data_IF_034262361419
#
_entry.id   IF_034262361419
#
_cell.length_a   1.000
_cell.length_b   1.000
_cell.length_c   1.000
_cell.angle_alpha   90.00
_cell.angle_beta   90.00
_cell.angle_gamma   90.00
#
_symmetry.space_group_name_H-M   'P 1'
#
loop_
_entity.id
_entity.type
_entity.pdbx_description
1 polymer ?
#
# COMPACT_ATOMS: atom_id res chain seq x y z
N UNK A 1 -1.45 -9.70 8.69
CA UNK A 1 -2.45 -9.96 8.16
C UNK A 1 -2.51 -11.01 8.21
N UNK A 2 -2.41 -12.81 8.57
CA UNK A 2 -2.94 -13.77 8.19
C UNK A 2 -4.22 -14.09 7.49
N UNK A 3 -4.26 -14.69 6.34
CA UNK A 3 -5.70 -14.85 5.81
C UNK A 3 -6.02 -16.58 5.94
N UNK A 4 -6.55 -17.10 6.54
CA UNK A 4 -6.84 -18.20 6.88
C UNK A 4 -8.14 -18.38 6.16
N UNK A 5 -8.04 -19.23 4.79
CA UNK A 5 -9.76 -19.25 4.10
C UNK A 5 -9.84 -20.52 5.09
N UNK A 6 -11.14 -20.37 5.60
CA UNK A 6 -11.95 -21.73 5.85
C UNK A 6 -12.98 -21.97 4.43
N UNK A 7 -13.26 -23.26 4.37
CA UNK A 7 -13.86 -23.88 3.12
C UNK A 7 -15.01 -23.51 2.44
N UNK A 8 -15.11 -24.00 1.24
CA UNK A 8 -16.76 -23.96 0.13
C UNK A 8 -17.35 -24.31 0.99
N UNK A 9 -18.86 -23.86 0.49
CA UNK A 9 -20.04 -24.52 0.96
C UNK A 9 -19.95 -25.94 0.50
N UNK A 10 -19.36 -26.11 -0.78
CA UNK A 10 -19.38 -27.23 -1.18
C UNK A 10 -18.36 -28.14 -0.54
N UNK A 11 -17.87 -28.04 0.35
CA UNK A 11 -16.79 -28.88 1.50
C UNK A 11 -17.62 -29.08 2.68
N UNK A 12 -18.33 -28.49 3.31
CA UNK A 12 -19.15 -28.80 4.00
C UNK A 12 -20.50 -29.43 4.13
N UNK A 13 -21.10 -30.72 5.07
CA UNK A 13 -22.27 -31.07 4.72
C UNK A 13 -23.74 -29.61 4.88
N UNK A 14 -24.75 -30.25 4.33
CA UNK A 14 -26.03 -29.14 3.82
C UNK A 14 -26.41 -28.48 5.75
N UNK A 15 -26.55 -29.43 6.78
CA UNK A 15 -26.87 -29.03 8.16
C UNK A 15 -25.99 -28.16 8.78
N UNK A 16 -24.64 -27.96 8.48
CA UNK A 16 -23.62 -27.07 8.69
C UNK A 16 -23.53 -25.97 7.99
N UNK A 17 -24.03 -25.51 7.16
CA UNK A 17 -24.30 -24.72 6.23
C UNK A 17 -24.67 -23.31 6.72
N UNK A 18 -25.16 -23.12 7.76
CA UNK A 18 -25.97 -21.54 8.12
C UNK A 18 -25.61 -22.00 9.93
N UNK A 19 -24.87 -22.94 10.48
CA UNK A 19 -24.93 -23.10 11.84
C UNK A 19 -22.98 -22.01 12.27
N UNK A 20 -23.44 -20.76 12.79
CA UNK A 20 -22.15 -20.05 12.97
C UNK A 20 -21.80 -20.44 14.49
N UNK A 21 -22.69 -20.87 15.27
CA UNK A 21 -21.50 -21.33 16.35
C UNK A 21 -20.96 -22.29 16.05
N UNK A 22 -21.06 -23.61 15.30
CA UNK A 22 -20.01 -24.52 14.66
C UNK A 22 -18.93 -23.84 13.95
N UNK A 23 -19.46 -23.02 13.25
CA UNK A 23 -18.35 -22.32 12.39
C UNK A 23 -17.16 -21.12 13.39
N UNK A 24 -18.10 -20.80 13.95
CA UNK A 24 -17.07 -20.25 15.09
C UNK A 24 -16.23 -20.72 15.97
N UNK A 25 -16.60 -21.92 16.64
CA UNK A 25 -15.89 -23.12 17.21
C UNK A 25 -15.01 -23.85 16.91
N UNK A 26 -15.38 -24.18 15.09
CA UNK A 26 -13.66 -24.53 14.24
C UNK A 26 -12.89 -23.31 13.76
N UNK A 27 -12.54 -22.19 13.91
CA UNK A 27 -12.36 -21.24 13.96
C UNK A 27 -11.42 -21.27 15.07
N UNK A 28 -12.08 -20.95 16.24
CA UNK A 28 -11.59 -20.82 17.68
C UNK A 28 -10.42 -22.21 17.85
N UNK A 29 -10.46 -23.48 17.62
CA UNK A 29 -9.71 -24.42 17.58
C UNK A 29 -8.44 -24.01 16.68
N UNK A 30 -8.59 -24.13 15.15
CA UNK A 30 -7.73 -23.93 14.39
C UNK A 30 -7.02 -22.64 14.88
N UNK A 31 -7.50 -21.61 15.66
CA UNK A 31 -6.66 -20.25 16.31
C UNK A 31 -5.63 -20.86 17.19
N UNK A 32 -6.16 -21.58 18.25
CA UNK A 32 -5.71 -22.29 19.32
C UNK A 32 -4.86 -23.07 18.66
N UNK A 33 -4.64 -23.67 17.84
CA UNK A 33 -3.58 -24.76 17.25
C UNK A 33 -2.56 -23.95 16.80
N UNK A 34 -2.75 -22.61 16.35
CA UNK A 34 -1.37 -21.97 15.97
C UNK A 34 -0.98 -21.21 17.08
N UNK A 35 -1.74 -20.87 17.94
CA UNK A 35 -0.85 -20.89 19.17
C UNK A 35 -0.16 -21.80 20.32
N UNK A 36 -0.64 -22.83 20.45
CA UNK A 36 -0.17 -23.54 20.59
C UNK A 36 0.73 -24.44 19.94
N UNK A 37 1.12 -24.11 18.78
CA UNK A 37 2.19 -24.28 17.58
C UNK A 37 3.66 -23.27 18.18
N UNK A 38 3.08 -22.11 18.40
CA UNK A 38 3.92 -20.70 18.72
C UNK A 38 3.84 -19.85 17.89
N UNK A 39 3.26 -19.83 16.68
CA UNK A 39 3.39 -19.16 15.19
C UNK A 39 2.44 -17.74 15.30
N UNK A 40 1.86 -17.62 17.14
CA UNK A 40 1.60 -16.14 17.26
C UNK A 40 1.85 -16.16 18.69
N UNK A 41 2.06 -14.71 18.42
CA UNK A 41 2.87 -14.27 20.26
C UNK A 41 2.22 -13.11 20.12
N UNK A 42 1.27 -12.89 21.37
CA UNK A 42 0.98 -11.17 22.10
C UNK A 42 -0.20 -10.60 21.50
N UNK A 43 -1.54 -10.16 22.08
CA UNK A 43 -2.63 -9.49 22.31
C UNK A 43 -2.65 -7.97 22.30
N UNK A 44 -3.59 -7.32 22.48
CA UNK A 44 -5.03 -7.39 23.13
C UNK A 44 -6.15 -7.07 23.05
N UNK A 45 -6.82 -7.15 21.77
CA UNK A 45 -8.29 -7.89 21.10
C UNK A 45 -7.89 -8.29 19.72
N UNK A 46 -8.35 -9.43 18.94
CA UNK A 46 -8.29 -9.41 17.98
C UNK A 46 -9.13 -9.32 17.30
N UNK A 47 -9.64 -8.25 16.55
CA UNK A 47 -10.54 -7.86 15.48
C UNK A 47 -11.00 -8.96 14.02
N UNK A 48 -11.44 -9.51 14.69
CA UNK A 48 -11.82 -11.02 14.05
C UNK A 48 -13.28 -10.76 12.78
N UNK A 49 -12.26 -10.35 11.68
CA UNK A 49 -13.76 -10.35 10.83
C UNK A 49 -14.39 -11.53 10.36
N UNK A 50 -15.38 -11.69 10.84
CA UNK A 50 -16.17 -12.98 9.91
C UNK A 50 -16.96 -12.02 8.41
N UNK A 51 -16.62 -12.47 7.31
CA UNK A 51 -17.26 -12.54 6.07
C UNK A 51 -17.20 -13.46 5.61
N UNK A 52 -18.79 -13.18 4.87
CA UNK A 52 -19.80 -13.68 3.48
C UNK A 52 -19.33 -13.04 2.04
N UNK A 53 -18.66 -14.14 1.15
CA UNK A 53 -19.08 -13.83 0.06
C UNK A 53 -19.62 -14.87 -1.03
N UNK A 54 -20.68 -14.13 -1.56
CA UNK A 54 -21.40 -14.70 -2.55
C UNK A 54 -21.10 -14.26 -3.80
N UNK A 55 -20.64 -14.97 -4.90
CA UNK A 55 -20.77 -14.93 -6.04
C UNK A 55 -20.80 -16.06 -7.14
N UNK A 56 -22.38 -15.23 -7.90
CA UNK A 56 -23.34 -16.64 -8.40
C UNK A 56 -23.86 -17.89 -7.54
N UNK A 57 -23.26 -19.10 -8.35
CA UNK A 57 -23.59 -19.92 -7.23
C UNK A 57 -22.74 -20.16 -5.68
N UNK A 58 -21.54 -19.69 -5.82
CA UNK A 58 -20.92 -19.83 -4.79
C UNK A 58 -20.84 -18.69 -3.32
N UNK A 59 -20.79 -19.33 -2.55
CA UNK A 59 -20.85 -19.01 -0.95
C UNK A 59 -19.49 -19.23 -0.13
N UNK A 60 -18.84 -18.04 0.05
CA UNK A 60 -17.96 -18.50 0.58
C UNK A 60 -17.74 -17.59 2.75
N UNK A 61 -17.26 -18.55 3.39
CA UNK A 61 -17.31 -17.55 4.53
C UNK A 61 -15.66 -17.72 5.35
N UNK A 62 -15.02 -16.54 5.69
CA UNK A 62 -13.61 -16.08 5.53
C UNK A 62 -13.73 -15.40 7.02
N UNK A 63 -12.20 -15.24 7.50
CA UNK A 63 -12.01 -14.76 8.33
C UNK A 63 -10.44 -13.76 8.53
N UNK A 64 -10.83 -12.70 8.86
CA UNK A 64 -9.62 -11.39 9.03
C UNK A 64 -9.15 -11.32 10.11
N UNK A 65 -7.82 -11.74 10.61
CA UNK A 65 -7.30 -10.83 11.79
C UNK A 65 -6.33 -9.68 11.61
N UNK A 66 -6.78 -8.68 12.24
CA UNK A 66 -6.04 -7.22 12.37
C UNK A 66 -5.62 -7.27 13.76
N UNK A 67 -3.72 -7.15 14.18
CA UNK A 67 -3.41 -6.71 15.33
C UNK A 67 -2.66 -5.03 15.09
N UNK A 68 -3.37 -4.49 16.20
CA UNK A 68 -2.69 -3.03 15.72
C UNK A 68 -1.52 -2.66 17.08
N UNK A 69 -0.46 -1.81 16.36
CA UNK A 69 0.79 -1.83 17.18
C UNK A 69 0.63 -0.68 18.24
N UNK A 70 0.73 -1.19 18.96
CA UNK A 70 -0.14 0.17 19.89
C UNK A 70 1.24 0.79 21.00
N UNK A 71 2.69 0.05 20.91
CA UNK A 71 3.48 0.68 21.75
C UNK A 71 5.18 1.07 20.91
N UNK A 72 5.64 2.31 21.31
CA UNK A 72 6.82 2.78 21.08
C UNK A 72 8.25 1.59 20.50
N UNK A 73 8.00 0.85 21.47
CA UNK A 73 9.01 -0.17 21.79
C UNK A 73 9.06 -1.65 21.25
N UNK A 74 8.11 -1.32 20.06
CA UNK A 74 7.60 -2.84 19.50
C UNK A 74 8.68 -3.46 18.39
N UNK A 75 9.01 -4.17 18.37
CA UNK A 75 10.26 -4.99 18.14
C UNK A 75 9.66 -4.63 16.17
N UNK A 76 7.99 -5.64 15.76
CA UNK A 76 8.04 -4.99 14.96
C UNK A 76 7.58 -3.91 13.76
N UNK A 77 7.82 -2.75 14.52
CA UNK A 77 7.92 -1.42 14.09
C UNK A 77 9.60 -0.79 14.64
N UNK A 78 10.45 -0.48 13.09
CA UNK A 78 11.60 0.20 13.29
C UNK A 78 11.35 1.98 12.57
N UNK A 79 11.20 2.39 13.32
CA UNK A 79 11.42 3.79 13.44
C UNK A 79 12.47 4.64 12.83
N UNK A 80 12.97 4.98 11.51
CA UNK A 80 13.84 5.72 11.03
C UNK A 80 13.73 6.91 10.21
N UNK A 81 14.86 8.13 10.66
CA UNK A 81 14.68 9.16 10.38
C UNK A 81 15.06 9.10 8.69
N UNK A 82 14.62 9.64 7.58
CA UNK A 82 14.26 9.82 6.36
C UNK A 82 14.14 11.12 5.90
N UNK A 83 14.97 11.50 5.49
CA UNK A 83 14.41 13.12 4.38
C UNK A 83 15.32 12.27 3.06
N UNK A 84 14.11 12.54 1.96
CA UNK A 84 14.13 12.44 0.62
C UNK A 84 14.92 13.47 0.07
N UNK A 85 15.42 14.41 0.50
CA UNK A 85 16.32 15.76 -0.37
C UNK A 85 17.34 15.12 -0.07
N UNK A 86 18.17 13.89 0.95
CA UNK A 86 19.18 13.05 1.04
C UNK A 86 19.13 12.01 0.78
N UNK A 87 21.02 11.97 -0.37
CA UNK A 87 20.48 10.62 -1.22
C UNK A 87 20.90 9.50 -0.55
N UNK A 88 21.86 9.54 0.91
CA UNK A 88 22.27 8.34 1.45
C UNK A 88 21.36 8.13 2.59
N UNK A 89 20.29 8.66 2.54
CA UNK A 89 18.75 8.06 3.67
C UNK A 89 18.71 7.14 3.22
N UNK A 90 17.87 6.87 1.72
CA UNK A 90 17.62 5.61 0.92
C UNK A 90 18.50 4.31 1.40
N UNK A 91 19.63 4.44 1.17
CA UNK A 91 20.61 3.30 1.67
C UNK A 91 20.49 2.86 3.31
N UNK A 92 20.49 3.95 4.10
CA UNK A 92 20.80 3.93 5.68
C UNK A 92 18.97 3.27 6.03
N UNK A 93 18.41 3.32 5.19
CA UNK A 93 16.98 3.38 5.58
C UNK A 93 16.76 1.36 5.24
N UNK A 94 17.08 1.29 4.18
CA UNK A 94 17.04 0.01 3.73
C UNK A 94 17.97 -1.16 5.12
N UNK A 95 19.45 -0.52 4.60
CA UNK A 95 20.41 -0.99 5.77
C UNK A 95 19.75 -1.65 7.42
N UNK A 96 19.11 -0.14 8.05
CA UNK A 96 18.50 -0.25 9.19
C UNK A 96 17.06 -1.25 9.14
N UNK A 97 16.39 -1.29 8.38
CA UNK A 97 15.59 -2.21 8.03
C UNK A 97 15.77 -3.65 7.69
N UNK A 98 16.83 -3.91 6.90
CA UNK A 98 17.00 -5.22 6.94
C UNK A 98 17.63 -5.73 8.04
N UNK A 99 18.76 -4.83 8.92
CA UNK A 99 19.68 -5.24 9.99
C UNK A 99 18.32 -5.66 11.21
N UNK A 100 17.30 -5.14 10.70
CA UNK A 100 16.57 -5.26 12.34
C UNK A 100 15.19 -6.26 11.83
N UNK A 101 14.77 -6.75 10.48
CA UNK A 101 14.10 -7.81 9.99
C UNK A 101 14.80 -8.82 9.57
N UNK A 102 15.64 -8.32 8.66
CA UNK A 102 16.53 -9.59 8.27
C UNK A 102 15.99 -9.39 6.62
N UNK A 103 15.09 -8.68 6.25
CA UNK A 103 14.32 -8.72 4.77
C UNK A 103 13.44 -7.66 4.24
N UNK A 104 13.48 -7.39 3.11
CA UNK A 104 12.59 -5.86 2.62
C UNK A 104 11.57 -6.68 1.79
N UNK A 105 10.28 -7.00 1.65
CA UNK A 105 9.28 -7.56 1.23
C UNK A 105 8.57 -6.83 -0.02
N UNK A 106 8.40 -5.34 0.68
CA UNK A 106 7.31 -4.21 0.30
C UNK A 106 7.75 -3.08 0.54
N UNK A 107 7.56 -2.43 -0.43
CA UNK A 107 8.81 -0.88 -0.70
C UNK A 107 6.91 0.07 -1.19
N UNK A 108 6.33 1.17 0.32
CA UNK A 108 5.80 1.98 -0.49
C UNK A 108 6.11 3.16 -0.63
N UNK A 109 6.67 3.94 -1.72
CA UNK A 109 7.14 5.48 -1.55
C UNK A 109 6.08 6.09 -1.61
N UNK A 110 5.59 6.61 -0.50
CA UNK A 110 4.39 7.29 -0.04
C UNK A 110 5.15 9.03 -0.07
N UNK A 111 6.25 9.30 0.57
CA UNK A 111 6.92 10.48 0.56
C UNK A 111 6.57 11.54 -0.44
N UNK A 112 6.27 12.59 -0.28
CA UNK A 112 5.89 13.49 -1.30
C UNK A 112 5.37 14.76 -1.03
N UNK A 113 5.98 15.77 -1.76
CA UNK A 113 5.65 16.99 -1.69
C UNK A 113 4.85 18.02 -2.66
N UNK A 114 3.84 19.04 -2.51
CA UNK A 114 3.09 19.92 -3.69
C UNK A 114 3.63 21.24 -2.94
N UNK A 115 3.92 22.45 -4.52
CA UNK A 115 4.59 23.61 -4.38
C UNK A 115 3.25 24.46 -5.45
N UNK A 116 3.01 25.06 -5.13
CA UNK A 116 2.86 26.20 -5.89
C UNK A 116 3.50 26.43 -7.13
N UNK A 117 2.98 26.67 -8.31
CA UNK A 117 4.22 27.18 -9.61
C UNK A 117 2.93 27.56 -10.77
N UNK A 118 3.66 28.81 -11.28
CA UNK A 118 3.04 29.73 -12.17
C UNK A 118 4.20 30.07 -13.48
N UNK A 119 3.98 29.68 -14.65
CA UNK A 119 4.51 29.90 -15.62
C UNK A 119 4.72 31.30 -16.20
N UNK A 120 4.02 32.33 -15.53
CA UNK A 120 4.52 33.57 -15.49
C UNK A 120 5.59 34.22 -14.28
N UNK A 121 5.94 33.07 -13.46
CA UNK A 121 7.38 33.17 -12.66
C UNK A 121 8.05 31.79 -12.40
N UNK A 122 9.55 32.35 -13.25
CA UNK A 122 10.08 31.23 -13.17
C UNK A 122 11.05 31.21 -11.69
N UNK A 123 10.50 29.55 -11.08
CA UNK A 123 11.31 29.46 -10.01
C UNK A 123 11.23 27.89 -9.94
N UNK A 124 12.58 27.44 -10.82
CA UNK A 124 13.25 26.74 -10.39
C UNK A 124 13.65 25.49 -9.25
N UNK A 125 13.81 25.94 -8.30
CA UNK A 125 13.91 25.37 -7.11
C UNK A 125 12.49 24.46 -6.57
N UNK A 126 11.18 25.46 -6.91
CA UNK A 126 10.19 24.40 -6.45
C UNK A 126 10.03 23.36 -7.68
N UNK A 127 10.67 23.80 -8.97
CA UNK A 127 10.73 22.23 -9.57
C UNK A 127 11.12 21.39 -8.95
N UNK A 128 13.11 21.55 -8.87
CA UNK A 128 13.91 21.41 -8.62
C UNK A 128 13.65 19.99 -6.96
N UNK A 129 12.98 20.92 -6.29
CA UNK A 129 12.75 20.17 -4.90
C UNK A 129 11.57 19.47 -5.07
N UNK A 130 10.29 19.32 -5.73
CA UNK A 130 9.59 18.34 -6.72
C UNK A 130 10.76 17.21 -7.37
N UNK A 131 11.31 17.26 -7.67
CA UNK A 131 12.06 16.26 -9.14
C UNK A 131 12.66 15.67 -7.65
N UNK A 132 13.41 16.36 -6.67
CA UNK A 132 14.27 15.29 -6.12
C UNK A 132 13.28 14.13 -4.85
N UNK A 133 11.90 15.12 -4.71
CA UNK A 133 11.12 13.82 -3.57
C UNK A 133 10.44 13.06 -3.97
N UNK A 134 9.93 13.94 -5.33
CA UNK A 134 8.88 12.78 -6.08
C UNK A 134 9.07 11.69 -7.18
N UNK A 135 10.68 12.16 -7.34
CA UNK A 135 11.04 11.45 -8.22
C UNK A 135 12.20 10.55 -8.30
N UNK A 136 13.46 11.16 -7.75
CA UNK A 136 14.57 10.57 -7.52
C UNK A 136 15.14 10.15 -6.58
N UNK A 137 14.07 10.36 -5.20
CA UNK A 137 14.23 9.40 -3.92
C UNK A 137 13.05 8.29 -4.01
N UNK A 138 12.18 8.12 -4.64
CA UNK A 138 11.53 6.58 -4.93
C UNK A 138 12.66 5.83 -5.77
N UNK A 139 13.14 5.96 -6.83
CA UNK A 139 14.32 5.67 -7.77
C UNK A 139 15.48 5.41 -6.36
N UNK A 140 16.27 5.91 -5.26
CA UNK A 140 17.12 5.62 -4.65
C UNK A 140 16.31 4.49 -3.37
N UNK A 141 15.03 4.52 -2.85
CA UNK A 141 14.57 3.95 -2.39
C UNK A 141 14.15 2.27 -2.93
N UNK A 142 13.73 2.33 -3.97
CA UNK A 142 13.74 0.98 -5.22
C UNK A 142 15.25 0.65 -5.52
N UNK A 143 15.91 1.35 -5.32
CA UNK A 143 17.15 0.91 -5.76
C UNK A 143 18.00 -0.10 -4.64
N UNK A 144 18.24 1.04 -3.39
CA UNK A 144 18.59 0.21 -2.32
C UNK A 144 18.00 -1.08 -1.65
N UNK A 145 16.43 -1.07 -1.94
CA UNK A 145 15.79 -2.16 -1.14
C UNK A 145 16.12 -3.24 -2.11
N UNK A 146 15.84 -3.08 -3.63
CA UNK A 146 16.02 -3.85 -4.70
C UNK A 146 16.93 -5.60 -4.34
N UNK A 147 17.73 -5.35 -3.84
CA UNK A 147 18.91 -6.92 -3.61
C UNK A 147 18.01 -7.82 -2.79
N UNK A 148 17.28 -7.18 -1.62
CA UNK A 148 15.72 -7.69 -0.73
C UNK A 148 14.48 -7.82 -1.58
N UNK A 149 14.00 -7.24 -1.83
CA UNK A 149 12.83 -7.56 -2.76
C UNK A 149 13.22 -8.91 -4.09
N UNK A 150 14.01 -8.66 -4.49
CA UNK A 150 14.47 -9.78 -5.62
C UNK A 150 14.39 -11.00 -4.55
N UNK A 151 15.45 -11.45 -3.51
CA UNK A 151 15.73 -12.03 -2.88
C UNK A 151 14.22 -12.81 -2.43
N UNK A 152 13.13 -11.85 -2.35
CA UNK A 152 11.95 -12.81 -2.04
C UNK A 152 11.10 -13.34 -2.78
N UNK A 153 11.65 -12.99 -3.89
CA UNK A 153 10.22 -13.52 -4.84
C UNK A 153 9.52 -13.36 -5.42
N UNK A 154 8.63 -12.12 -4.57
CA UNK A 154 7.40 -12.09 -4.19
C UNK A 154 7.39 -10.12 -3.96
N UNK A 155 7.70 -9.84 -4.62
CA UNK A 155 8.26 -8.42 -3.62
C UNK A 155 6.98 -7.13 -4.65
N UNK A 156 6.88 -6.22 -3.84
CA UNK A 156 6.03 -5.41 -3.89
C UNK A 156 6.15 -4.19 -3.86
N UNK A 157 6.06 -3.43 -4.48
CA UNK A 157 6.48 -1.41 -4.73
C UNK A 157 4.70 -0.77 -5.09
N UNK A 158 4.78 0.22 -4.14
CA UNK A 158 3.18 1.05 -4.68
C UNK A 158 4.62 2.53 -4.23
N UNK A 159 4.31 2.92 -5.70
CA UNK A 159 4.58 4.27 -5.70
C UNK A 159 3.02 5.10 -5.88
N UNK A 160 3.08 6.07 -4.84
CA UNK A 160 2.26 7.09 -4.36
C UNK A 160 2.19 8.27 -5.17
N UNK A 161 1.48 8.29 -6.95
CA UNK A 161 1.87 8.52 -8.05
C UNK A 161 0.37 10.13 -7.44
N UNK A 162 -0.36 10.32 -8.03
CA UNK A 162 -1.80 11.28 -8.30
C UNK A 162 -2.21 10.77 -9.23
N UNK A 163 -3.77 11.17 -9.35
CA UNK A 163 -4.73 11.44 -10.71
C UNK A 163 -3.41 12.67 -11.57
N UNK A 164 -3.08 13.72 -10.77
CA UNK A 164 -2.00 14.45 -11.65
C UNK A 164 -0.93 14.31 -12.37
N UNK A 165 -0.37 12.60 -12.04
CA UNK A 165 0.57 12.23 -13.14
C UNK A 165 -0.32 11.48 -14.14
N UNK A 166 -1.91 11.42 -14.20
CA UNK A 166 -2.11 10.75 -15.59
C UNK A 166 -2.82 12.07 -16.61
N UNK A 167 -2.94 13.14 -15.81
CA UNK A 167 -3.60 14.16 -16.51
C UNK A 167 -3.69 15.96 -15.63
N UNK A 168 -3.95 16.72 -16.41
CA UNK A 168 -3.38 17.98 -15.42
C UNK A 168 -4.90 18.71 -14.77
N UNK A 169 -4.74 18.19 -13.69
CA UNK A 169 -5.98 18.16 -12.55
C UNK A 169 -5.74 19.49 -11.61
N UNK A 170 -4.40 19.93 -11.38
CA UNK A 170 -3.97 20.95 -10.36
C UNK A 170 -3.42 22.31 -10.48
N UNK A 171 -3.87 23.41 -9.90
CA UNK A 171 -2.79 24.22 -10.51
C UNK A 171 -1.52 24.60 -10.42
N UNK A 172 -0.88 23.27 -10.07
CA UNK A 172 0.64 23.32 -9.99
C UNK A 172 1.28 22.61 -11.32
N UNK A 173 2.04 23.09 -12.08
CA UNK A 173 2.30 22.51 -13.02
C UNK A 173 3.47 21.62 -12.64
N UNK A 174 4.79 22.09 -12.01
CA UNK A 174 5.51 21.74 -11.00
C UNK A 174 5.04 20.17 -10.42
N UNK A 175 4.30 20.49 -10.03
CA UNK A 175 3.52 19.26 -8.98
C UNK A 175 2.90 18.07 -10.54
N UNK A 176 2.37 18.57 -11.15
CA UNK A 176 1.57 17.72 -11.93
C UNK A 176 3.15 17.36 -13.14
N UNK A 177 4.44 17.59 -13.51
CA UNK A 177 5.71 17.46 -14.28
C UNK A 177 6.10 15.92 -13.36
N UNK A 178 6.48 16.49 -12.14
CA UNK A 178 7.17 15.73 -11.24
C UNK A 178 6.35 14.26 -10.94
N UNK A 179 4.62 14.25 -11.03
CA UNK A 179 3.85 12.98 -10.82
C UNK A 179 3.66 12.08 -12.24
N UNK A 180 3.86 13.11 -13.29
CA UNK A 180 3.65 12.25 -14.69
C UNK A 180 5.43 11.40 -14.99
N UNK A 181 6.92 12.39 -14.12
CA UNK A 181 7.79 11.57 -14.09
C UNK A 181 7.81 10.04 -13.10
N UNK A 182 6.92 10.49 -11.79
CA UNK A 182 6.70 9.35 -10.87
C UNK A 182 5.96 8.12 -11.84
N UNK A 183 5.33 8.75 -12.55
CA UNK A 183 4.46 6.98 -13.00
C UNK A 183 5.50 6.59 -14.34
N UNK A 184 6.29 7.60 -14.90
CA UNK A 184 7.21 7.07 -15.85
C UNK A 184 7.87 5.77 -15.10
N UNK A 185 8.31 6.33 -13.87
CA UNK A 185 9.09 5.62 -13.34
C UNK A 185 8.86 4.25 -12.73
N UNK A 186 7.89 4.42 -12.90
CA UNK A 186 6.52 3.25 -11.94
C UNK A 186 6.57 2.36 -13.28
N UNK A 187 6.35 2.76 -14.73
CA UNK A 187 5.73 1.90 -15.84
C UNK A 187 7.60 1.24 -16.11
N UNK A 188 8.43 1.95 -15.43
CA UNK A 188 9.83 1.18 -16.08
C UNK A 188 10.16 0.44 -14.67
N UNK A 189 9.50 0.62 -13.87
CA UNK A 189 10.57 -0.31 -12.55
C UNK A 189 9.17 -1.39 -13.11
N UNK A 190 8.08 -1.42 -13.03
CA UNK A 190 7.09 -2.68 -13.52
C UNK A 190 7.79 -3.81 -14.58
N UNK A 191 7.95 -3.13 -15.69
CA UNK A 191 8.57 -3.71 -16.85
C UNK A 191 10.53 -4.55 -16.23
N UNK A 192 11.07 -3.36 -16.06
CA UNK A 192 12.44 -4.02 -15.93
C UNK A 192 12.33 -5.02 -14.68
N UNK A 193 11.84 -5.44 -13.48
CA UNK A 193 11.38 -5.53 -12.36
C UNK A 193 10.61 -7.07 -12.18
N UNK A 194 9.86 -7.38 -13.92
CA UNK A 194 8.77 -8.38 -13.77
C UNK A 194 9.55 -9.61 -13.42
N UNK A 195 10.63 -9.65 -14.35
CA UNK A 195 11.14 -11.52 -14.54
C UNK A 195 11.47 -11.43 -13.01
N UNK A 196 12.29 -10.63 -12.41
CA UNK A 196 12.46 -10.55 -11.10
C UNK A 196 11.94 -10.88 -9.91
N UNK A 197 10.47 -11.35 -10.09
CA UNK A 197 8.83 -11.79 -9.19
C UNK A 197 8.57 -10.79 -8.49
N UNK A 198 8.64 -9.46 -8.76
CA UNK A 198 8.32 -8.15 -8.28
C UNK A 198 7.11 -7.36 -9.03
N UNK A 199 6.20 -6.63 -8.27
CA UNK A 199 5.04 -6.27 -8.97
C UNK A 199 5.13 -4.63 -8.54
N UNK A 200 4.76 -3.48 -9.24
CA UNK A 200 4.94 -2.60 -9.15
C UNK A 200 4.03 -1.74 -9.23
N UNK A 201 3.36 -1.12 -8.63
CA UNK A 201 1.78 -0.51 -8.71
C UNK A 201 2.01 0.62 -8.78
N UNK A 202 1.44 1.34 -9.64
CA UNK A 202 0.81 3.16 -9.67
C UNK A 202 -0.39 3.77 -8.64
N UNK A 203 -0.74 3.82 -7.33
CA UNK A 203 -1.92 4.26 -6.80
C UNK A 203 -1.84 6.10 -7.10
N UNK A 204 -2.63 6.04 -7.69
CA UNK A 204 -3.00 7.62 -8.10
C UNK A 204 -4.46 8.13 -7.33
N UNK A 205 -4.17 8.82 -6.25
CA UNK A 205 -5.46 9.27 -5.47
C UNK A 205 -5.90 10.63 -6.26
N UNK A 206 -6.86 11.26 -6.23
CA UNK A 206 -7.44 12.53 -6.18
C UNK A 206 -7.55 12.78 -5.05
N UNK A 207 -7.89 14.24 -4.59
CA UNK A 207 -7.94 14.93 -3.03
C UNK A 207 -8.28 13.73 -2.08
N UNK A 208 -7.69 14.06 -1.52
CA UNK A 208 -7.22 13.28 -0.02
C UNK A 208 -7.34 13.56 1.21
N UNK A 209 -8.31 13.59 1.97
CA UNK A 209 -7.98 14.04 4.04
C UNK A 209 -6.59 14.09 4.30
N UNK A 210 -5.61 14.94 3.53
CA UNK A 210 -4.77 15.08 4.53
C UNK A 210 -4.06 16.81 4.59
N UNK A 211 -2.83 17.42 4.88
CA UNK A 211 -2.43 18.08 5.19
C UNK A 211 -1.96 19.38 3.72
N UNK A 212 -1.64 18.12 2.93
CA UNK A 212 -1.27 18.11 1.47
C UNK A 212 -2.44 18.96 0.52
N UNK A 213 -3.63 18.87 1.31
CA UNK A 213 -5.14 19.51 0.35
C UNK A 213 -5.91 20.36 1.34
N UNK A 214 -5.19 21.17 2.27
CA UNK A 214 -5.65 21.82 3.33
C UNK A 214 -5.88 23.51 2.25
N UNK A 215 -5.57 23.56 1.12
CA UNK A 215 -5.98 24.23 0.42
C UNK A 215 -7.37 23.95 -0.58
N UNK A 216 -7.30 22.78 -0.87
CA UNK A 216 -8.86 22.22 -1.63
C UNK A 216 -10.23 22.73 -1.03
N UNK A 217 -10.66 23.62 -1.97
CA UNK A 217 -12.14 23.91 -1.46
C UNK A 217 -13.44 22.86 -1.69
N UNK A 218 -12.47 21.73 -1.55
CA UNK A 218 -13.69 20.00 -1.43
C UNK A 218 -13.49 20.70 0.26
N UNK A 219 -14.97 20.06 0.99
CA UNK A 219 -15.19 19.56 2.47
C UNK A 219 -14.36 18.54 2.77
N UNK A 220 -13.74 18.05 4.23
CA UNK A 220 -12.85 17.32 4.29
C UNK A 220 -13.80 15.49 4.29
N UNK A 221 -15.13 16.00 4.80
CA UNK A 221 -16.27 15.11 4.65
C UNK A 221 -16.58 14.15 3.12
N UNK A 222 -16.03 15.13 2.16
CA UNK A 222 -16.16 14.44 0.77
C UNK A 222 -14.93 14.47 0.04
N UNK A 223 -13.83 14.18 0.55
CA UNK A 223 -12.84 13.75 0.29
C UNK A 223 -12.37 12.01 0.09
N UNK A 224 -11.81 11.49 -0.64
CA UNK A 224 -11.05 10.49 0.00
C UNK A 224 -10.42 10.19 1.19
N UNK A 225 -10.78 9.18 1.94
CA UNK A 225 -9.85 9.12 3.37
C UNK A 225 -8.59 8.04 3.33
N UNK A 226 -7.76 8.53 3.89
CA UNK A 226 -5.99 7.98 3.63
C UNK A 226 -6.54 7.02 4.20
N UNK A 227 -7.58 6.47 4.79
CA UNK A 227 -7.80 4.80 5.49
C UNK A 227 -8.00 4.07 4.14
N UNK A 228 -9.13 4.72 3.16
CA UNK A 228 -9.53 4.23 1.98
C UNK A 228 -8.01 3.52 1.13
N UNK A 229 -7.37 4.42 1.02
CA UNK A 229 -6.35 4.41 0.15
C UNK A 229 -5.42 3.39 1.08
N UNK A 230 -4.73 2.95 2.17
CA UNK A 230 -4.04 2.26 3.08
C UNK A 230 -5.00 0.74 2.73
N UNK A 231 -6.56 0.41 2.74
CA UNK A 231 -7.42 -0.64 2.39
C UNK A 231 -6.81 -1.06 1.02
N UNK A 232 -7.00 -0.34 0.36
CA UNK A 232 -6.44 -0.64 -1.19
C UNK A 232 -5.26 -0.70 -1.16
N UNK A 233 -4.28 -0.49 -0.77
CA UNK A 233 -2.82 -1.19 -0.82
C UNK A 233 -2.22 -2.30 -0.34
N UNK A 234 -3.30 -2.59 1.24
CA UNK A 234 -3.09 -3.93 1.60
C UNK A 234 -3.47 -4.50 0.29
N UNK A 235 -5.02 -4.29 0.15
CA UNK A 235 -5.35 -5.95 -1.26
C UNK A 235 -4.00 -6.02 -2.27
N UNK A 236 -3.92 -4.79 -2.60
CA UNK A 236 -2.93 -4.89 -3.92
C UNK A 236 -1.44 -5.68 -3.71
N UNK A 237 -1.16 -5.31 -2.30
CA UNK A 237 0.37 -5.62 -2.16
C UNK A 237 0.07 -7.36 -1.66
N UNK A 238 -0.84 -8.07 -1.41
CA UNK A 238 -1.16 -9.35 -0.61
C UNK A 238 -1.66 -10.29 -2.09
N UNK A 239 -1.73 -9.42 -3.33
CA UNK A 239 -2.25 -10.36 -4.63
C UNK A 239 -0.65 -11.25 -4.96
N UNK A 240 -1.21 -12.29 -5.65
CA UNK A 240 0.15 -13.27 -6.19
C UNK A 240 0.74 -12.53 -7.45
N UNK A 241 1.84 -12.97 -7.37
CA UNK A 241 2.61 -12.53 -8.49
C UNK A 241 1.46 -12.65 -9.79
N UNK A 242 0.66 -13.89 -10.21
CA UNK A 242 -0.05 -13.85 -11.46
C UNK A 242 -1.44 -12.80 -11.01
N UNK A 243 -1.55 -12.23 -10.37
CA UNK A 243 -2.54 -10.77 -10.26
C UNK A 243 -1.83 -9.86 -9.96
N UNK A 244 -1.45 -8.93 -11.11
CA UNK A 244 -0.56 -7.49 -11.62
C UNK A 244 -1.40 -6.12 -11.73
N UNK A 245 -1.77 -5.84 -10.70
CA UNK A 245 -2.49 -4.18 -11.00
C UNK A 245 -1.44 -3.58 -11.48
N UNK A 246 -1.60 -2.59 -12.62
CA UNK A 246 -0.68 -1.55 -13.23
C UNK A 246 -0.97 -0.31 -12.18
N UNK A 247 -2.11 0.30 -12.28
CA UNK A 247 -2.56 1.53 -11.81
C UNK A 247 -3.74 1.48 -11.01
N UNK A 248 -4.07 2.11 -10.28
CA UNK A 248 -5.46 2.54 -9.33
C UNK A 248 -5.50 4.11 -9.04
N UNK A 249 -6.26 3.89 -10.20
CA UNK A 249 -6.85 5.76 -10.05
C UNK A 249 -7.84 5.68 -8.77
N UNK A 250 -7.64 6.80 -7.68
CA UNK A 250 -8.79 6.69 -6.59
C UNK A 250 -9.40 7.95 -6.42
N UNK A 251 -10.62 8.24 -6.73
CA UNK A 251 -11.30 9.74 -6.76
C UNK A 251 -12.74 9.65 -5.80
N UNK A 252 -12.71 11.12 -5.75
CA UNK A 252 -14.34 11.32 -4.70
C UNK A 252 -14.97 12.12 -5.33
N UNK A 253 -14.89 12.20 -6.72
CA UNK A 253 -15.95 12.85 -7.80
C UNK A 253 -15.89 12.13 -9.09
N UNK A 254 -17.15 12.34 -9.46
CA UNK A 254 -17.24 11.65 -10.74
C UNK A 254 -16.79 11.95 -11.93
N UNK A 255 -15.81 12.03 -12.63
CA UNK A 255 -15.11 12.24 -13.83
C UNK A 255 -16.14 11.71 -15.33
N UNK A 256 -16.21 13.06 -16.14
CA UNK A 256 -16.12 12.61 -17.70
C UNK A 256 -14.76 12.02 -18.41
N UNK A 257 -14.95 10.99 -18.48
CA UNK A 257 -14.05 9.97 -18.85
C UNK A 257 -12.67 10.20 -19.01
N UNK A 258 -11.66 9.59 -18.53
CA UNK A 258 -10.16 9.99 -18.90
C UNK A 258 -9.98 8.93 -20.72
#
# INVERSE_FOLDING_TARGET
SFLNVTRSQEDVPAEWHNDVDWLIGQCAESMQRIYDAGAYRAHNEPSLFLYRLEAGDHTQTGVMGLVPVTEPGDRRVLRHAFDATRREDAARWAEATAAQFGRIDIVINNAGISGRFAFDALDEDVLDNMWEVNVKAPYRVISAALPHLRACGEGRIVNVVSLAGMRQLTSSAAYTISKFAAMGLTHSARHYLFEDGIRVTALCPGDTDTDMTVHSPRPNEEKTQPEDLAEIVSHVIALPNTASIATVPVNCIAEAFL
#
